data_IF_337933322339
#
_entry.id   IF_337933322339
#
_cell.length_a   1.000
_cell.length_b   1.000
_cell.length_c   1.000
_cell.angle_alpha   90.00
_cell.angle_beta   90.00
_cell.angle_gamma   90.00
#
_symmetry.space_group_name_H-M   'P 1'
#
loop_
_entity.id
_entity.type
_entity.pdbx_description
1 polymer ?
#
# COMPACT_ATOMS: atom_id res chain seq x y z
N UNK A 1 15.87 -16.28 0.50
CA UNK A 1 16.02 -15.25 0.94
C UNK A 1 14.53 -14.41 -0.17
N UNK A 2 14.03 -13.66 0.55
CA UNK A 2 12.84 -13.43 0.05
C UNK A 2 12.57 -12.40 -0.43
N UNK A 3 11.81 -12.61 -1.78
CA UNK A 3 11.86 -11.32 -2.77
C UNK A 3 10.75 -10.53 -2.28
N UNK A 4 11.32 -8.81 -2.47
CA UNK A 4 10.06 -8.15 -1.80
C UNK A 4 10.18 -7.01 -3.13
N UNK A 5 8.77 -7.40 -3.15
CA UNK A 5 8.01 -6.39 -4.26
C UNK A 5 7.42 -4.39 -3.17
N UNK A 6 8.14 -3.80 -3.77
CA UNK A 6 7.82 -2.51 -3.53
C UNK A 6 6.93 -1.92 -4.52
N UNK A 7 5.58 -1.44 -4.02
CA UNK A 7 4.78 -0.05 -4.99
C UNK A 7 5.23 1.09 -4.84
N UNK A 8 4.99 2.09 -5.46
CA UNK A 8 4.89 3.41 -5.41
C UNK A 8 3.82 4.01 -4.68
N UNK A 9 3.96 4.93 -3.55
CA UNK A 9 2.66 5.53 -2.55
C UNK A 9 2.03 5.68 -3.60
N UNK A 10 1.88 6.11 -4.72
CA UNK A 10 0.38 7.37 -5.11
C UNK A 10 -0.26 6.08 -5.64
N UNK A 11 0.13 4.76 -5.86
CA UNK A 11 -0.58 3.46 -6.50
C UNK A 11 -1.75 2.96 -5.06
N UNK A 12 -0.67 2.73 -4.02
CA UNK A 12 -1.54 2.26 -2.75
C UNK A 12 -2.69 3.06 -2.69
N UNK A 13 -3.34 2.87 -1.95
CA UNK A 13 -4.75 3.48 -0.96
C UNK A 13 -5.38 2.20 -0.36
N UNK A 14 -5.27 2.60 0.97
CA UNK A 14 -5.51 2.14 2.30
C UNK A 14 -7.10 2.62 2.74
N UNK A 15 -7.60 3.52 2.07
CA UNK A 15 -9.01 4.51 2.62
C UNK A 15 -9.43 5.12 1.52
N UNK A 16 -11.07 4.75 1.43
CA UNK A 16 -11.70 5.75 0.67
C UNK A 16 -11.71 7.11 1.42
N UNK A 17 -11.07 8.62 0.96
CA UNK A 17 -11.63 9.76 1.17
C UNK A 17 -13.39 9.99 0.92
N UNK A 18 -13.59 9.96 1.86
CA UNK A 18 -14.86 10.83 2.14
C UNK A 18 -15.40 12.10 2.58
N UNK A 19 -15.95 12.89 1.62
CA UNK A 19 -16.25 13.99 2.60
C UNK A 19 -17.91 14.52 2.73
N UNK A 20 -17.91 14.45 4.05
CA UNK A 20 -19.55 14.76 4.61
C UNK A 20 -19.84 15.95 4.05
N UNK A 21 -21.00 15.59 3.26
CA UNK A 21 -21.57 16.92 2.69
C UNK A 21 -22.26 17.75 3.59
N UNK A 22 -23.08 17.19 4.92
CA UNK A 22 -23.14 18.39 5.88
C UNK A 22 -22.20 19.21 6.59
N UNK A 23 -20.70 18.25 6.83
CA UNK A 23 -20.28 19.07 7.54
C UNK A 23 -18.93 19.88 7.10
N UNK A 24 -18.56 19.22 6.02
CA UNK A 24 -17.59 19.33 4.57
C UNK A 24 -16.12 18.44 5.17
N UNK A 25 -16.57 17.91 6.80
CA UNK A 25 -15.03 17.67 7.13
C UNK A 25 -14.67 16.30 6.20
N UNK A 26 -13.36 15.63 6.24
CA UNK A 26 -12.96 14.62 5.45
C UNK A 26 -12.81 13.49 6.25
N UNK A 27 -13.89 12.54 5.57
CA UNK A 27 -13.33 11.26 6.52
C UNK A 27 -12.37 10.51 6.06
N UNK A 28 -11.60 9.21 6.16
CA UNK A 28 -10.96 8.05 5.74
C UNK A 28 -11.75 6.68 5.91
N UNK A 29 -12.16 6.32 5.01
CA UNK A 29 -13.22 5.08 5.45
C UNK A 29 -12.60 4.10 4.74
N UNK A 30 -11.71 2.70 5.93
CA UNK A 30 -10.48 1.84 5.17
C UNK A 30 -11.33 1.16 4.34
N UNK A 31 -10.78 0.19 3.72
CA UNK A 31 -11.08 -0.69 3.61
C UNK A 31 -11.33 -2.17 3.54
N UNK A 32 -11.86 -3.21 4.02
CA UNK A 32 -11.86 -4.00 4.51
C UNK A 32 -13.39 -5.01 4.04
N UNK A 33 -12.20 -6.04 4.07
CA UNK A 33 -13.11 -7.54 2.97
C UNK A 33 -14.33 -7.76 4.01
N UNK A 34 -15.19 -7.73 3.20
CA UNK A 34 -16.66 -8.84 2.80
C UNK A 34 -16.74 -10.17 3.63
N UNK A 35 -15.90 -10.94 3.67
CA UNK A 35 -15.80 -12.26 4.28
C UNK A 35 -14.66 -12.51 5.30
N UNK A 36 -13.48 -12.03 5.68
CA UNK A 36 -12.80 -12.49 5.55
C UNK A 36 -12.58 -11.90 7.27
N UNK A 37 -11.90 -12.27 8.18
CA UNK A 37 -12.26 -11.79 9.56
C UNK A 37 -11.01 -12.07 10.16
N UNK A 38 -11.07 -11.68 11.12
CA UNK A 38 -9.61 -11.51 12.28
C UNK A 38 -9.98 -12.34 12.89
N UNK A 39 -8.92 -13.02 13.89
CA UNK A 39 -9.05 -13.92 15.07
C UNK A 39 -10.28 -13.10 16.18
N UNK A 40 -10.22 -11.70 16.43
CA UNK A 40 -11.12 -11.34 17.46
C UNK A 40 -12.41 -10.74 16.61
N UNK A 41 -12.91 -11.02 15.52
CA UNK A 41 -13.99 -11.22 14.91
C UNK A 41 -14.63 -9.67 13.90
N UNK A 42 -13.62 -8.93 14.01
CA UNK A 42 -13.10 -7.78 12.92
C UNK A 42 -12.91 -7.93 11.48
N UNK A 43 -13.41 -7.11 10.82
CA UNK A 43 -13.15 -7.40 9.38
C UNK A 43 -11.55 -7.41 9.39
N UNK A 44 -11.34 -8.12 8.17
CA UNK A 44 -9.91 -7.40 8.05
C UNK A 44 -9.23 -6.88 6.94
N UNK A 45 -8.30 -5.50 7.30
CA UNK A 45 -8.15 -4.48 6.66
C UNK A 45 -7.45 -4.92 5.18
N UNK A 46 -7.62 -4.31 4.52
CA UNK A 46 -7.05 -4.91 3.07
C UNK A 46 -6.73 -3.06 2.69
N UNK A 47 -5.64 -2.92 1.60
CA UNK A 47 -5.44 -2.13 0.39
C UNK A 47 -5.54 -2.57 -0.67
N UNK A 48 -5.60 -1.38 -1.60
CA UNK A 48 -5.78 -0.95 -3.34
C UNK A 48 -4.80 -0.60 -4.01
N UNK A 49 -4.41 -1.37 -4.75
CA UNK A 49 -3.04 -1.27 -5.60
C UNK A 49 -3.65 -1.25 -7.01
N UNK A 50 -4.19 0.30 -6.88
CA UNK A 50 -4.52 0.13 -8.65
C UNK A 50 -3.03 -0.02 -9.69
N UNK A 51 -3.66 -0.64 -10.90
CA UNK A 51 -3.22 -0.99 -11.76
C UNK A 51 -2.83 0.25 -12.52
N UNK A 52 -2.10 0.44 -13.39
CA UNK A 52 -1.85 1.64 -14.60
C UNK A 52 -3.25 1.46 -15.82
N UNK A 53 -3.39 1.95 -16.08
CA UNK A 53 -4.37 2.09 -17.73
C UNK A 53 -3.77 1.31 -18.85
N UNK A 54 -4.60 0.78 -19.91
CA UNK A 54 -4.17 0.16 -20.67
C UNK A 54 -2.82 0.57 -21.25
N UNK A 55 -3.10 1.55 -21.73
CA UNK A 55 -2.13 2.58 -22.60
C UNK A 55 -0.51 2.65 -21.81
N UNK A 56 -1.05 2.63 -20.37
CA UNK A 56 0.54 2.56 -19.39
C UNK A 56 1.11 1.40 -19.30
N UNK A 57 0.94 0.18 -19.55
CA UNK A 57 1.34 -1.23 -19.50
C UNK A 57 1.77 -1.74 -20.43
N UNK A 58 2.31 -3.09 -20.37
CA UNK A 58 2.56 -3.86 -21.77
C UNK A 58 1.93 -4.98 -21.52
N UNK A 59 1.08 -5.35 -20.10
CA UNK A 59 0.86 -6.47 -20.14
C UNK A 59 -1.12 -6.38 -20.63
N UNK A 60 -2.07 -7.13 -21.64
CA UNK A 60 -2.84 -7.18 -22.09
C UNK A 60 -4.11 -8.07 -21.26
N UNK A 61 -4.79 -7.97 -20.56
CA UNK A 61 -6.12 -8.99 -20.24
C UNK A 61 -7.14 -9.18 -20.89
N UNK A 62 -7.16 -10.70 -20.63
CA UNK A 62 -8.33 -10.63 -21.96
C UNK A 62 -9.69 -10.76 -21.52
N UNK A 63 -10.96 -10.66 -22.37
CA UNK A 63 -12.35 -10.85 -21.90
C UNK A 63 -12.45 -11.43 -20.46
N UNK A 64 -13.21 -11.67 -19.73
CA UNK A 64 -13.72 -13.04 -19.23
C UNK A 64 -14.93 -13.91 -19.70
N UNK A 65 -15.14 -14.65 -19.20
CA UNK A 65 -15.94 -16.00 -19.84
C UNK A 65 -17.21 -15.92 -20.32
N UNK A 66 -17.82 -14.33 -19.99
CA UNK A 66 -18.89 -14.01 -20.30
C UNK A 66 -18.51 -12.65 -21.65
N UNK A 67 -17.46 -12.71 -22.09
CA UNK A 67 -17.24 -11.84 -22.98
C UNK A 67 -17.04 -10.54 -22.65
N UNK A 68 -17.22 -10.07 -21.50
CA UNK A 68 -16.63 -8.71 -20.77
C UNK A 68 -15.58 -7.94 -20.50
N UNK A 69 -15.35 -7.01 -21.63
CA UNK A 69 -13.87 -6.42 -21.74
C UNK A 69 -13.65 -5.75 -20.28
N UNK A 70 -11.95 -6.72 -20.02
CA UNK A 70 -11.39 -6.35 -18.59
C UNK A 70 -10.22 -5.41 -19.29
N UNK A 71 -9.85 -5.36 -19.97
CA UNK A 71 -8.02 -4.39 -20.27
C UNK A 71 -8.35 -3.13 -20.90
N UNK A 72 -9.27 -2.53 -20.97
CA UNK A 72 -10.02 -1.29 -20.77
C UNK A 72 -10.38 -0.56 -19.06
N UNK A 73 -10.88 -1.57 -18.75
CA UNK A 73 -11.25 -1.31 -17.03
C UNK A 73 -10.25 -0.75 -16.34
N UNK A 74 -10.80 -0.10 -15.27
CA UNK A 74 -9.72 0.47 -14.18
C UNK A 74 -9.94 -1.21 -13.23
N UNK A 75 -8.43 -0.94 -12.68
CA UNK A 75 -8.36 -2.24 -12.32
C UNK A 75 -7.61 -2.35 -11.08
N UNK A 76 -7.86 -3.02 -9.85
CA UNK A 76 -6.87 -3.13 -8.47
C UNK A 76 -6.20 -4.54 -8.16
N UNK A 77 -4.96 -4.49 -7.34
CA UNK A 77 -4.95 -5.94 -6.67
C UNK A 77 -5.14 -5.50 -4.55
N UNK A 78 -5.61 -6.25 -4.21
CA UNK A 78 -6.17 -6.13 -3.00
C UNK A 78 -4.97 -7.12 -2.39
N UNK A 79 -4.29 -6.03 -1.14
CA UNK A 79 -3.52 -6.99 -0.40
C UNK A 79 -3.55 -6.79 1.27
N UNK A 80 -3.53 -7.62 1.95
CA UNK A 80 -3.56 -7.30 3.63
C UNK A 80 -2.85 -6.54 4.20
N UNK A 81 -3.57 -5.09 4.66
CA UNK A 81 -3.11 -4.01 5.47
C UNK A 81 -1.62 -4.58 6.25
N UNK A 82 -1.48 -5.56 7.03
CA UNK A 82 -0.43 -5.74 7.73
C UNK A 82 0.82 -6.16 6.89
N UNK A 83 0.49 -5.68 5.69
CA UNK A 83 1.84 -6.31 4.77
C UNK A 83 1.79 -4.78 4.27
N UNK A 84 1.78 -4.01 4.53
CA UNK A 84 1.58 -1.88 3.93
C UNK A 84 2.30 -1.76 4.74
N UNK A 85 3.59 -1.35 4.33
CA UNK A 85 4.58 -0.46 5.63
C UNK A 85 4.69 1.17 5.18
N UNK A 86 4.70 1.82 6.13
CA UNK A 86 4.81 3.18 5.48
C UNK A 86 6.05 3.83 5.81
N UNK A 87 6.87 3.89 5.34
CA UNK A 87 8.36 4.72 5.78
C UNK A 87 8.00 6.31 5.94
N UNK A 88 8.95 6.83 6.95
CA UNK A 88 8.73 7.91 7.06
C UNK A 88 10.16 8.49 6.82
N UNK A 89 10.43 9.45 5.77
CA UNK A 89 11.93 10.11 5.66
C UNK A 89 12.09 11.40 6.27
N UNK A 90 13.15 11.39 7.08
CA UNK A 90 13.42 12.76 8.04
C UNK A 90 12.78 13.06 9.20
N UNK A 91 11.76 12.59 9.58
CA UNK A 91 10.85 12.27 10.69
C UNK A 91 9.54 13.34 9.92
N UNK A 92 10.15 13.36 8.77
CA UNK A 92 8.14 14.09 8.03
C UNK A 92 7.78 12.69 7.55
N UNK A 93 6.22 12.81 7.50
CA UNK A 93 5.44 11.67 6.71
C UNK A 93 5.66 12.11 5.69
N UNK A 94 6.50 11.53 4.55
CA UNK A 94 6.49 10.91 3.30
C UNK A 94 6.06 9.77 3.65
N UNK A 95 4.40 9.44 3.38
CA UNK A 95 3.98 8.58 3.44
C UNK A 95 4.52 7.25 2.06
N UNK A 96 5.35 6.62 2.09
CA UNK A 96 5.56 5.74 1.06
C UNK A 96 5.18 4.55 1.62
N UNK A 97 3.52 4.31 0.96
CA UNK A 97 3.45 2.73 1.73
C UNK A 97 3.79 1.70 0.58
N UNK A 98 4.58 1.10 1.08
CA UNK A 98 5.26 -0.40 0.25
C UNK A 98 4.72 -1.51 1.07
N UNK A 99 4.61 -2.37 -0.24
CA UNK A 99 4.08 -3.85 0.11
C UNK A 99 5.27 -4.65 0.08
N UNK A 100 5.37 -5.79 1.16
CA UNK A 100 6.27 -6.57 1.59
C UNK A 100 5.34 -8.40 1.63
N UNK A 101 5.91 -8.57 0.26
CA UNK A 101 5.21 -10.06 0.13
C UNK A 101 6.34 -10.93 0.05
N UNK A 102 6.69 -11.84 1.11
CA UNK A 102 7.30 -13.12 1.04
C UNK A 102 7.61 -14.11 0.39
N UNK A 103 8.11 -14.42 -0.67
CA UNK A 103 7.84 -15.59 -1.50
C UNK A 103 7.54 -15.24 -2.56
N UNK A 104 7.62 -14.23 -3.21
CA UNK A 104 6.85 -13.53 -4.13
C UNK A 104 7.10 -14.03 -5.79
N UNK A 105 8.46 -14.70 -6.11
CA UNK A 105 7.81 -15.80 -7.30
C UNK A 105 7.02 -16.76 -7.23
N UNK A 106 6.66 -17.13 -6.10
CA UNK A 106 5.43 -18.06 -6.03
C UNK A 106 4.07 -17.32 -5.75
N UNK A 107 4.23 -15.97 -5.29
CA UNK A 107 3.05 -15.27 -5.69
C UNK A 107 1.92 -15.54 -6.59
N UNK A 108 0.93 -15.53 -5.84
CA UNK A 108 -0.75 -15.40 -7.46
C UNK A 108 -1.60 -13.85 -6.86
N UNK A 109 -1.58 -13.13 -7.82
CA UNK A 109 -2.38 -11.82 -7.52
C UNK A 109 -3.46 -12.03 -8.37
N UNK A 110 -4.32 -11.45 -7.10
CA UNK A 110 -5.77 -11.21 -8.03
C UNK A 110 -5.83 -9.88 -8.30
N UNK A 111 -6.54 -9.97 -9.23
CA UNK A 111 -6.71 -8.68 -9.96
C UNK A 111 -8.41 -8.59 -10.13
N UNK A 112 -8.53 -7.40 -9.58
CA UNK A 112 -10.10 -6.79 -9.57
C UNK A 112 -10.71 -5.58 -10.81
N UNK A 113 -11.84 -5.73 -11.34
CA UNK A 113 -11.86 -4.88 -12.07
C UNK A 113 -13.20 -3.94 -11.63
N UNK A 114 -12.96 -2.27 -12.17
CA UNK A 114 -14.33 -2.09 -11.67
C UNK A 114 -15.49 -2.28 -12.34
N UNK A 115 -16.78 -1.99 -11.48
CA UNK A 115 -18.27 -2.19 -12.00
C UNK A 115 -18.25 -1.57 -13.16
N UNK A 116 -19.11 -1.44 -14.02
CA UNK A 116 -19.47 -0.32 -14.71
C UNK A 116 -21.36 0.07 -14.65
N UNK A 117 -22.09 0.81 -14.33
CA UNK A 117 -23.74 0.70 -14.50
C UNK A 117 -23.66 1.05 -16.43
N UNK A 118 -24.34 -0.04 -16.37
CA UNK A 118 -25.23 0.02 -18.00
C UNK A 118 -26.59 1.63 -18.04
N UNK A 119 -25.93 2.21 -18.56
CA UNK A 119 -26.72 3.78 -18.68
C UNK A 119 -28.35 3.37 -18.67
N UNK A 120 -28.34 1.90 -20.30
CA UNK A 120 -29.90 2.02 -20.01
C UNK A 120 -30.46 1.06 -19.26
N UNK A 121 -29.95 0.00 -18.80
CA UNK A 121 -30.93 -0.85 -17.87
C UNK A 121 -30.88 -0.64 -16.42
N UNK A 122 -29.77 0.05 -16.16
CA UNK A 122 -29.40 0.42 -14.46
C UNK A 122 -29.03 -0.41 -13.82
N UNK A 123 -28.27 -1.53 -14.62
CA UNK A 123 -27.80 -2.65 -14.18
C UNK A 123 -26.54 -2.61 -13.90
N UNK A 124 -25.40 -3.17 -12.83
CA UNK A 124 -24.26 -3.34 -12.72
C UNK A 124 -23.64 -4.26 -13.36
N UNK A 125 -23.11 -4.29 -13.82
CA UNK A 125 -22.16 -5.44 -14.96
C UNK A 125 -21.12 -5.55 -13.20
N UNK A 126 -20.69 -7.27 -13.70
CA UNK A 126 -19.76 -7.58 -12.70
C UNK A 126 -18.60 -8.57 -13.74
N UNK A 127 -17.20 -7.80 -13.90
CA UNK A 127 -16.70 -8.65 -14.48
C UNK A 127 -15.63 -9.39 -13.63
N UNK A 128 -15.51 -10.55 -14.26
CA UNK A 128 -14.60 -11.36 -13.24
C UNK A 128 -12.86 -11.43 -13.02
N UNK A 129 -12.75 -11.36 -11.86
CA UNK A 129 -11.23 -11.37 -11.28
C UNK A 129 -10.84 -12.36 -12.32
N UNK A 130 -9.20 -11.97 -12.00
CA UNK A 130 -8.39 -12.38 -12.79
C UNK A 130 -7.03 -13.38 -12.20
N UNK A 131 -6.52 -13.98 -12.11
CA UNK A 131 -4.88 -14.04 -11.56
C UNK A 131 -3.80 -13.69 -12.25
N UNK A 132 -2.84 -13.04 -11.92
CA UNK A 132 -1.75 -12.83 -12.39
C UNK A 132 -0.08 -13.18 -11.66
N UNK A 133 0.63 -13.79 -12.64
CA UNK A 133 1.97 -13.93 -11.61
C UNK A 133 2.60 -12.72 -11.12
N UNK A 134 3.92 -12.91 -10.63
CA UNK A 134 4.91 -12.28 -10.47
C UNK A 134 5.41 -11.72 -11.61
N UNK A 135 5.62 -12.48 -12.65
CA UNK A 135 6.23 -12.19 -14.20
C UNK A 135 5.17 -11.65 -15.03
N UNK A 136 3.67 -11.50 -14.79
CA UNK A 136 2.69 -10.57 -15.79
C UNK A 136 2.87 -9.64 -14.73
N UNK A 137 2.65 -9.65 -13.30
CA UNK A 137 2.84 -8.26 -12.83
C UNK A 137 3.65 -7.04 -12.94
N UNK A 138 4.70 -7.57 -13.29
CA UNK A 138 6.20 -6.46 -13.72
C UNK A 138 5.86 -6.31 -15.19
N UNK A 139 4.70 -6.46 -15.60
CA UNK A 139 4.26 -6.33 -17.30
C UNK A 139 3.04 -4.87 -17.16
N UNK A 140 2.60 -5.48 -15.94
CA UNK A 140 1.48 -4.33 -15.74
C UNK A 140 2.33 -2.71 -14.91
N UNK A 141 2.98 -3.37 -14.32
CA UNK A 141 3.78 -2.03 -13.79
C UNK A 141 5.19 -1.92 -14.20
N UNK A 142 4.93 -0.35 -14.53
CA UNK A 142 6.09 0.03 -15.38
C UNK A 142 7.31 0.14 -14.26
N UNK A 143 8.74 -0.07 -14.54
CA UNK A 143 10.02 -0.27 -13.41
C UNK A 143 10.30 1.04 -12.52
N UNK A 144 9.19 2.06 -12.56
CA UNK A 144 9.27 2.89 -11.64
C UNK A 144 8.58 2.77 -10.43
N UNK A 145 7.36 2.14 -10.63
CA UNK A 145 5.90 2.04 -9.83
C UNK A 145 6.47 0.39 -9.25
N UNK A 146 7.35 -0.61 -9.48
CA UNK A 146 7.54 -1.53 -8.98
C UNK A 146 8.43 -1.74 -9.00
N UNK A 147 9.42 -1.94 -7.59
CA UNK A 147 10.93 -2.30 -7.51
C UNK A 147 10.74 -3.71 -7.07
N UNK A 148 11.61 -4.35 -7.29
CA UNK A 148 11.81 -5.80 -6.56
C UNK A 148 13.03 -5.80 -5.99
N UNK A 149 13.45 -5.29 -4.51
CA UNK A 149 14.87 -5.56 -4.05
C UNK A 149 14.63 -6.45 -3.09
N UNK A 150 16.17 -6.90 -3.41
CA UNK A 150 16.58 -8.24 -2.04
C UNK A 150 17.17 -7.04 -1.29
N UNK A 151 16.23 -7.12 0.00
CA UNK A 151 16.15 -6.75 1.46
C UNK A 151 17.01 -5.39 1.83
N UNK A 152 15.99 -4.69 2.28
CA UNK A 152 16.38 -3.24 2.66
C UNK A 152 16.57 -3.44 4.21
N UNK A 153 16.99 -4.39 5.01
CA UNK A 153 17.64 -4.56 6.46
C UNK A 153 16.18 -3.19 6.69
N UNK A 154 15.17 -3.37 6.80
CA UNK A 154 14.21 -2.56 7.58
C UNK A 154 13.54 -3.29 8.86
N UNK A 155 13.92 -4.61 8.89
CA UNK A 155 13.55 -5.18 10.46
C UNK A 155 15.03 -5.04 11.48
N UNK A 156 15.95 -4.59 10.72
CA UNK A 156 17.05 -4.30 12.09
C UNK A 156 16.69 -3.37 13.09
N UNK A 157 16.89 -4.52 13.86
CA UNK A 157 16.47 -3.16 15.66
C UNK A 157 17.00 -2.54 15.70
N UNK A 158 16.25 -1.36 15.82
CA UNK A 158 17.25 -0.25 16.60
C UNK A 158 18.04 -0.54 17.72
N UNK A 159 19.15 0.07 17.35
CA UNK A 159 20.21 0.01 18.33
C UNK A 159 19.68 0.53 19.57
N UNK A 160 19.65 0.11 20.57
CA UNK A 160 19.03 0.76 22.22
C UNK A 160 19.98 1.27 22.08
N UNK A 161 19.45 2.74 22.36
CA UNK A 161 20.23 4.07 23.24
C UNK A 161 20.28 4.04 24.60
N UNK A 162 21.78 3.26 24.93
CA UNK A 162 22.03 3.81 25.85
C UNK A 162 22.30 5.02 26.31
N UNK A 163 21.13 5.87 26.55
CA UNK A 163 21.60 6.99 27.44
C UNK A 163 21.83 6.74 28.91
N UNK A 164 23.23 6.30 28.98
CA UNK A 164 24.37 6.68 30.10
C UNK A 164 24.24 8.33 30.20
N UNK A 165 23.23 8.84 31.39
CA UNK A 165 23.43 10.07 32.00
C UNK A 165 24.78 10.54 32.19
N UNK A 166 25.19 10.81 31.58
CA UNK A 166 26.63 11.85 31.98
C UNK A 166 26.02 13.00 32.35
N UNK A 167 26.17 12.68 34.03
CA UNK A 167 25.58 13.91 35.08
C UNK A 167 26.98 14.90 34.86
N UNK A 168 26.35 16.55 34.27
CA UNK A 168 27.33 16.98 34.21
C UNK A 168 27.51 17.78 35.19
N UNK A 169 28.82 18.08 36.48
CA UNK A 169 28.71 18.30 37.50
C UNK A 169 29.01 20.04 37.25
N UNK A 170 27.75 20.29 38.40
CA UNK A 170 27.26 22.25 39.01
C UNK A 170 28.36 22.64 39.02
N UNK A 171 29.03 23.91 38.61
CA UNK A 171 30.13 24.17 39.29
C UNK A 171 29.96 25.81 39.24
N UNK A 172 29.13 26.14 40.18
CA UNK A 172 29.17 27.52 41.31
C UNK A 172 30.74 27.67 41.54
N UNK A 173 31.09 28.90 40.99
CA UNK A 173 32.50 29.65 41.68
C UNK A 173 31.99 31.16 41.65
N UNK A 174 31.75 31.30 42.90
CA UNK A 174 31.22 33.06 43.32
C UNK A 174 32.80 33.55 43.63
N UNK A 175 32.73 34.79 43.40
CA UNK A 175 33.47 36.03 44.20
C UNK A 175 34.83 35.89 43.78
N UNK A 176 35.51 37.02 43.06
CA UNK A 176 36.57 37.83 43.67
C UNK A 176 37.25 38.90 42.85
N UNK A 177 36.56 39.89 43.24
CA UNK A 177 36.84 41.46 42.95
C UNK A 177 38.66 41.48 43.15
N UNK A 178 39.35 42.22 42.51
CA UNK A 178 40.98 43.10 43.02
C UNK A 178 41.53 43.03 41.16
N UNK A 179 41.10 44.21 40.83
CA UNK A 179 42.18 45.52 40.78
C UNK A 179 41.17 46.86 40.21
#
# INVERSE_FOLDING_TARGET
MDDRIFFSARQVVVANKVVDPATGRIAYKPFYHSTVRNPDGSRKRYAKIWIPDKDHRKFTFTADENGLERNGRRGYIQVPYENVRTITKDGKKTLQSFLIINNASEAVFTVYFQNHRDKVTGKFDHPQSCKVSLKELKQIFVRREIDVKRDLGLDRPKPENKQEKAKSPNRKKDLGKAR
#
